data_IF_804713470323
#
_entry.id   IF_804713470323
#
_cell.length_a   1.000
_cell.length_b   1.000
_cell.length_c   1.000
_cell.angle_alpha   90.00
_cell.angle_beta   90.00
_cell.angle_gamma   90.00
#
_symmetry.space_group_name_H-M   'P 1'
#
loop_
_entity.id
_entity.type
_entity.pdbx_description
1 polymer ?
#
# COMPACT_ATOMS: atom_id res chain seq x y z
N UNK A 1 3.93 -13.81 -4.54
CA UNK A 1 2.89 -14.53 -3.77
C UNK A 1 2.42 -15.73 -3.99
N UNK A 2 1.99 -16.10 -2.99
CA UNK A 2 1.94 -17.55 -2.65
C UNK A 2 0.98 -18.43 -3.79
N UNK A 3 -0.29 -17.91 -3.90
CA UNK A 3 -1.32 -18.25 -4.68
C UNK A 3 -2.20 -17.38 -4.93
N UNK A 4 -2.48 -17.89 -6.51
CA UNK A 4 -3.36 -16.78 -7.32
C UNK A 4 -2.62 -15.44 -7.83
N UNK A 5 -2.93 -14.58 -8.34
CA UNK A 5 -2.69 -13.39 -9.04
C UNK A 5 -3.17 -12.02 -8.55
N UNK A 6 -1.96 -11.02 -8.00
CA UNK A 6 -2.05 -9.69 -8.18
C UNK A 6 -1.82 -9.11 -8.71
N UNK A 7 -2.81 -7.87 -9.39
CA UNK A 7 -2.77 -6.78 -9.93
C UNK A 7 -2.41 -5.70 -9.06
N UNK A 8 -1.09 -4.57 -9.56
CA UNK A 8 -0.55 -3.71 -8.61
C UNK A 8 -0.65 -2.78 -9.19
N UNK A 9 -1.27 -1.91 -8.65
CA UNK A 9 -1.03 -0.18 -9.53
C UNK A 9 -0.21 0.50 -8.75
N UNK A 10 1.08 1.17 -9.06
CA UNK A 10 1.91 2.06 -8.69
C UNK A 10 1.68 3.42 -9.23
N UNK A 11 2.19 3.82 -7.84
CA UNK A 11 1.29 5.25 -7.77
C UNK A 11 2.53 6.34 -7.65
N UNK A 12 2.87 7.37 -7.78
CA UNK A 12 3.79 8.37 -7.64
C UNK A 12 3.36 9.87 -7.21
N UNK A 13 4.23 10.68 -6.13
CA UNK A 13 3.91 11.98 -5.85
C UNK A 13 4.57 12.98 -6.90
N UNK A 14 3.60 13.75 -7.11
CA UNK A 14 4.25 14.84 -7.51
C UNK A 14 4.35 16.26 -7.03
N UNK A 15 4.16 16.29 -5.98
CA UNK A 15 4.30 17.39 -4.84
C UNK A 15 5.74 16.84 -3.83
N UNK A 16 5.43 18.31 -2.87
CA UNK A 16 6.91 17.64 -2.04
C UNK A 16 6.66 17.10 -0.77
N UNK A 17 5.39 16.49 -1.01
CA UNK A 17 5.10 16.13 0.38
C UNK A 17 4.82 17.11 1.72
N UNK A 18 4.78 18.07 1.36
CA UNK A 18 4.75 19.29 2.58
C UNK A 18 3.29 19.29 3.04
N UNK A 19 2.31 19.12 2.54
CA UNK A 19 0.96 18.82 2.51
C UNK A 19 0.77 17.33 2.95
N UNK A 20 0.56 17.23 4.71
CA UNK A 20 -0.11 15.72 4.98
C UNK A 20 -1.05 15.20 4.01
N UNK A 21 -1.92 15.90 4.49
CA UNK A 21 -3.62 15.73 4.06
C UNK A 21 -3.62 15.55 2.57
N UNK A 22 -2.84 15.92 2.13
CA UNK A 22 -3.32 16.20 0.08
C UNK A 22 -1.87 15.53 -0.52
N UNK A 23 -1.57 15.22 -1.72
CA UNK A 23 -1.22 14.61 -2.48
C UNK A 23 -1.58 14.89 -4.18
N UNK A 24 -0.60 14.91 -4.93
CA UNK A 24 -1.03 15.12 -6.68
C UNK A 24 -0.06 13.80 -6.77
N UNK A 25 -1.33 12.87 -7.08
CA UNK A 25 -0.70 11.51 -7.80
C UNK A 25 -0.83 11.17 -9.20
N UNK A 26 0.16 10.76 -9.87
CA UNK A 26 0.24 10.05 -10.95
C UNK A 26 0.27 8.26 -11.29
N UNK A 27 -0.68 7.49 -11.96
CA UNK A 27 0.18 6.53 -12.28
C UNK A 27 0.71 6.38 -12.95
N UNK A 28 1.63 5.48 -12.20
CA UNK A 28 3.68 5.07 -13.17
C UNK A 28 3.19 3.95 -13.53
N UNK A 29 2.83 2.77 -13.18
CA UNK A 29 2.77 1.35 -13.44
C UNK A 29 1.38 1.24 -12.96
N UNK A 30 0.74 -0.39 -13.89
CA UNK A 30 0.06 -1.60 -13.86
C UNK A 30 0.99 -2.56 -14.34
N UNK A 31 1.04 -3.28 -13.29
CA UNK A 31 1.31 -4.76 -13.17
C UNK A 31 0.80 -5.96 -12.73
N UNK A 32 0.55 -7.25 -13.00
CA UNK A 32 0.06 -8.43 -12.54
C UNK A 32 1.47 -9.14 -11.89
N UNK A 33 1.23 -9.84 -10.88
CA UNK A 33 2.18 -10.87 -10.43
C UNK A 33 1.92 -11.94 -9.63
N UNK A 34 2.30 -13.51 -10.29
CA UNK A 34 1.82 -14.64 -9.98
C UNK A 34 2.57 -15.11 -8.92
N UNK A 35 2.33 -16.48 -8.65
CA UNK A 35 3.09 -17.56 -7.87
C UNK A 35 4.22 -17.58 -8.50
N UNK A 36 5.23 -17.51 -7.59
CA UNK A 36 6.64 -16.97 -7.44
C UNK A 36 7.41 -16.03 -7.73
N UNK A 37 6.77 -14.90 -8.07
CA UNK A 37 7.10 -14.04 -8.48
C UNK A 37 6.89 -12.60 -7.29
N UNK A 38 7.98 -12.05 -7.51
CA UNK A 38 7.95 -11.27 -5.81
C UNK A 38 8.95 -9.83 -6.53
N UNK A 39 8.40 -8.56 -5.77
CA UNK A 39 8.50 -6.74 -6.12
C UNK A 39 9.29 -6.32 -4.45
N UNK A 40 9.81 -5.87 -4.57
CA UNK A 40 10.64 -5.17 -3.54
C UNK A 40 10.53 -3.54 -3.70
N UNK A 41 9.92 -3.05 -2.64
CA UNK A 41 9.48 -1.77 -2.38
C UNK A 41 10.26 -0.96 -1.45
N UNK A 42 10.67 0.27 -1.93
CA UNK A 42 11.34 1.05 -1.44
C UNK A 42 10.40 2.24 -0.35
N UNK A 43 9.63 2.71 -0.82
CA UNK A 43 8.44 3.57 -0.44
C UNK A 43 7.52 4.00 -1.55
N UNK A 44 6.77 2.77 -1.91
CA UNK A 44 5.77 2.79 -3.15
C UNK A 44 4.38 3.05 -2.40
N UNK A 45 3.83 4.22 -3.46
CA UNK A 45 2.23 4.57 -3.07
C UNK A 45 1.77 3.25 -4.29
N UNK A 46 0.47 2.41 -3.37
CA UNK A 46 0.23 1.76 -4.40
C UNK A 46 -1.16 0.80 -3.47
N UNK A 47 -1.67 0.85 -4.60
CA UNK A 47 -2.94 -0.26 -4.10
C UNK A 47 -3.00 -1.40 -5.16
N UNK A 48 -3.27 -2.88 -4.34
CA UNK A 48 -3.49 -4.34 -4.95
C UNK A 48 -5.16 -4.97 -4.76
N UNK A 49 -4.90 -5.82 -6.00
CA UNK A 49 -6.06 -6.79 -5.85
C UNK A 49 -5.60 -7.72 -6.54
N UNK A 50 -6.75 -8.59 -5.91
CA UNK A 50 -6.73 -10.51 -6.56
C UNK A 50 -7.54 -10.22 -8.23
N UNK A 51 -7.13 -10.83 -8.73
CA UNK A 51 -7.38 -11.08 -9.96
C UNK A 51 -7.97 -12.74 -10.36
N UNK A 52 -9.18 -12.27 -10.62
CA UNK A 52 -9.93 -13.96 -10.79
C UNK A 52 -10.13 -14.57 -10.01
N UNK A 53 -10.43 -13.84 -8.40
CA UNK A 53 -10.25 -14.77 -7.56
C UNK A 53 -9.18 -14.20 -6.51
N UNK A 54 -9.57 -15.35 -5.16
CA UNK A 54 -8.64 -15.27 -4.48
C UNK A 54 -6.88 -14.96 -4.46
N UNK A 55 -6.64 -14.40 -3.84
CA UNK A 55 -4.79 -14.35 -4.35
C UNK A 55 -4.53 -14.45 -2.26
N UNK A 56 -3.48 -14.80 -2.47
CA UNK A 56 -2.43 -14.85 -1.13
C UNK A 56 -1.09 -14.47 -1.29
N UNK A 57 -0.74 -13.33 -0.86
CA UNK A 57 0.89 -12.49 -0.92
C UNK A 57 1.36 -12.92 0.91
N UNK A 58 2.78 -12.87 0.62
CA UNK A 58 3.43 -12.77 2.00
C UNK A 58 4.06 -11.54 1.56
N UNK A 59 3.96 -10.55 2.41
CA UNK A 59 4.31 -9.42 3.02
C UNK A 59 5.97 -9.25 3.75
N UNK A 60 7.04 -8.95 3.57
CA UNK A 60 8.04 -8.93 4.30
C UNK A 60 8.22 -7.27 4.40
N UNK A 61 8.12 -6.64 5.88
CA UNK A 61 8.13 -5.40 6.13
C UNK A 61 8.98 -5.37 6.68
N UNK A 62 10.56 -4.51 6.91
CA UNK A 62 11.45 -3.90 7.43
C UNK A 62 11.65 -2.82 8.70
N UNK A 63 10.36 -2.84 8.40
CA UNK A 63 9.81 -2.22 9.93
C UNK A 63 8.15 -2.52 10.55
N UNK A 64 7.69 -2.65 11.38
CA UNK A 64 6.60 -2.62 11.85
C UNK A 64 5.42 -1.99 11.36
N UNK A 65 4.85 -2.15 10.05
CA UNK A 65 3.93 -1.13 9.33
C UNK A 65 2.43 -0.77 10.37
N UNK A 66 2.21 -1.20 11.81
CA UNK A 66 1.49 -0.95 12.34
C UNK A 66 1.71 -0.19 13.25
N UNK A 67 2.56 0.81 13.63
CA UNK A 67 2.77 1.72 14.41
C UNK A 67 2.83 3.17 14.04
N UNK A 68 2.65 3.30 12.69
CA UNK A 68 1.92 4.79 12.11
C UNK A 68 0.91 4.82 11.59
N UNK A 69 0.53 5.63 11.68
CA UNK A 69 -1.25 5.86 10.78
C UNK A 69 -0.68 5.52 9.52
N UNK A 70 -1.63 4.65 8.44
CA UNK A 70 -1.64 4.45 7.20
C UNK A 70 -2.68 5.60 6.34
N UNK A 71 -1.70 6.44 5.88
CA UNK A 71 -2.35 7.07 4.94
C UNK A 71 -2.98 6.41 3.26
N UNK A 72 -4.87 6.58 3.00
CA UNK A 72 -5.03 6.40 1.95
C UNK A 72 -5.29 7.41 0.96
N UNK A 73 -4.96 7.47 0.00
CA UNK A 73 -5.19 8.79 -1.28
C UNK A 73 -5.77 8.28 -2.11
N UNK A 74 -7.05 9.15 -2.42
CA UNK A 74 -7.95 9.63 -3.19
C UNK A 74 -7.00 10.09 -4.33
N UNK A 75 -7.02 9.07 -5.88
CA UNK A 75 -5.96 9.85 -6.87
C UNK A 75 -6.83 10.72 -7.39
N UNK A 76 -8.43 10.76 -7.61
CA UNK A 76 -9.06 12.36 -8.23
C UNK A 76 -9.27 13.25 -7.54
N UNK A 77 -8.79 13.16 -5.98
CA UNK A 77 -9.17 14.70 -5.68
C UNK A 77 -7.84 14.95 -4.84
N UNK A 78 -6.84 13.85 -4.56
CA UNK A 78 -5.56 14.10 -4.01
C UNK A 78 -5.92 14.26 -2.40
N UNK A 79 -7.37 14.17 -1.91
CA UNK A 79 -7.19 13.85 -0.54
C UNK A 79 -6.86 12.48 0.35
N UNK A 80 -5.91 12.72 1.54
CA UNK A 80 -6.00 11.71 2.00
C UNK A 80 -7.40 11.36 3.10
N UNK A 81 -7.04 10.02 3.70
CA UNK A 81 -7.44 9.62 4.55
C UNK A 81 -6.87 8.97 5.75
N UNK A 82 -6.92 8.70 7.25
CA UNK A 82 -5.77 7.82 7.61
C UNK A 82 -6.88 6.86 8.43
N UNK A 83 -6.24 5.70 8.31
CA UNK A 83 -6.02 4.80 9.23
C UNK A 83 -5.02 4.96 10.79
N UNK A 84 -5.86 4.94 11.89
CA UNK A 84 -5.17 4.58 12.89
C UNK A 84 -4.05 3.54 13.21
N UNK A 85 -3.19 4.01 13.78
CA UNK A 85 -2.22 2.72 14.12
C UNK A 85 -2.36 2.08 15.13
N UNK A 86 -2.72 0.30 15.15
CA UNK A 86 -2.61 -0.05 16.54
C UNK A 86 -2.04 0.33 17.32
N UNK A 87 -2.51 0.60 18.67
CA UNK A 87 -1.81 0.84 20.14
C UNK A 87 -1.46 -0.81 20.51
N UNK A 88 -0.23 -0.55 20.54
CA UNK A 88 0.32 -2.36 20.67
C UNK A 88 0.34 -2.16 22.58
N UNK A 89 0.16 -1.12 23.09
CA UNK A 89 0.16 -0.82 24.77
C UNK A 89 -0.98 -2.41 25.54
N UNK A 90 -0.52 -3.24 25.50
CA UNK A 90 -1.21 -3.87 26.61
C UNK A 90 -1.97 -4.89 25.99
N UNK A 91 -2.06 -6.79 26.22
CA UNK A 91 -3.22 -7.24 26.04
C UNK A 91 -3.86 -7.35 27.19
N UNK A 92 -5.38 -7.28 27.33
CA UNK A 92 -6.27 -7.84 28.39
C UNK A 92 -5.66 -8.99 29.20
N UNK A 93 -5.05 -8.87 30.52
CA UNK A 93 -4.76 -9.88 31.22
C UNK A 93 -6.04 -10.88 31.33
#
# INVERSE_FOLDING_TARGET
MIQGTNRYWRWERLDDGSDPDRADLRLGEVFDHGPGEYVLWDDPLHVQQGVDGVAYEFVFFGRNPNLQPRAYFDPATGQATYAAAVDTACPPQ
#
